data_IF_321033549344
#
_entry.id   IF_321033549344
#
_cell.length_a   1.000
_cell.length_b   1.000
_cell.length_c   1.000
_cell.angle_alpha   90.00
_cell.angle_beta   90.00
_cell.angle_gamma   90.00
#
_symmetry.space_group_name_H-M   'P 1'
#
loop_
_entity.id
_entity.type
_entity.pdbx_description
1 polymer ?
#
# COMPACT_ATOMS: atom_id res chain seq x y z
N UNK A 1 -0.57 0.15 -18.64
CA UNK A 1 0.75 -0.01 -17.32
C UNK A 1 1.61 0.98 -18.88
N UNK A 2 1.50 1.16 -19.67
CA UNK A 2 2.90 2.34 -20.41
C UNK A 2 2.16 3.48 -20.15
N UNK A 3 1.23 4.01 -20.31
CA UNK A 3 0.60 5.51 -19.47
C UNK A 3 0.82 5.82 -18.95
N UNK A 4 0.79 4.80 -17.48
CA UNK A 4 1.00 5.17 -16.00
C UNK A 4 2.62 5.40 -16.25
N UNK A 5 3.59 4.41 -16.69
CA UNK A 5 4.68 4.02 -16.91
C UNK A 5 5.60 5.75 -16.97
N UNK A 6 5.16 5.88 -18.38
CA UNK A 6 5.33 7.46 -18.75
C UNK A 6 5.14 8.42 -17.53
N UNK A 7 3.81 8.74 -17.26
CA UNK A 7 4.00 9.58 -16.18
C UNK A 7 4.59 9.62 -15.28
N UNK A 8 4.96 8.59 -14.69
CA UNK A 8 5.83 8.39 -13.54
C UNK A 8 7.45 8.50 -13.58
N UNK A 9 7.22 8.22 -15.48
CA UNK A 9 8.93 8.68 -15.90
C UNK A 9 9.81 10.42 -15.62
N UNK A 10 8.50 10.89 -15.28
CA UNK A 10 9.10 12.37 -14.89
C UNK A 10 9.57 12.57 -13.50
N UNK A 11 9.08 11.73 -12.63
CA UNK A 11 9.78 11.59 -11.37
C UNK A 11 10.96 10.62 -11.21
N UNK A 12 11.31 9.71 -11.99
CA UNK A 12 12.23 9.05 -11.94
C UNK A 12 13.91 9.79 -11.94
N UNK A 13 14.62 9.54 -11.12
CA UNK A 13 15.80 9.74 -10.36
C UNK A 13 15.53 11.17 -9.91
N UNK A 14 14.57 11.98 -9.69
CA UNK A 14 14.24 13.50 -8.82
C UNK A 14 13.73 13.56 -7.76
N UNK A 15 12.76 12.73 -7.82
CA UNK A 15 11.72 12.33 -6.45
C UNK A 15 11.37 11.63 -6.38
N UNK A 16 11.36 10.81 -5.17
CA UNK A 16 11.58 9.68 -4.62
C UNK A 16 9.77 9.24 -4.45
N UNK A 17 8.99 8.16 -4.93
CA UNK A 17 7.86 8.27 -4.74
C UNK A 17 7.52 7.05 -4.17
N UNK A 18 5.95 6.75 -4.00
CA UNK A 18 5.53 5.25 -3.59
C UNK A 18 4.43 5.22 -4.48
N UNK A 19 4.26 4.10 -4.91
CA UNK A 19 3.09 3.55 -5.64
C UNK A 19 2.35 2.23 -5.12
N UNK A 20 1.28 1.66 -5.26
CA UNK A 20 0.03 0.54 -4.74
C UNK A 20 -0.23 -0.12 -5.89
N UNK A 21 -0.50 -1.36 -5.72
CA UNK A 21 -1.47 -1.96 -6.79
C UNK A 21 -2.76 -1.84 -6.53
N UNK A 22 -3.72 -2.10 -7.57
CA UNK A 22 -5.23 -1.76 -7.81
C UNK A 22 -5.42 -2.96 -7.85
N UNK A 23 -7.01 -2.98 -7.85
CA UNK A 23 -7.44 -4.43 -8.62
C UNK A 23 -7.32 -4.45 -9.59
N UNK A 24 -7.78 -3.79 -10.52
CA UNK A 24 -7.25 -3.92 -11.88
C UNK A 24 -6.33 -4.28 -12.56
N UNK A 25 -5.49 -3.89 -12.00
CA UNK A 25 -3.82 -4.42 -12.06
C UNK A 25 -3.16 -6.13 -12.14
N UNK A 26 -4.52 -6.50 -11.33
CA UNK A 26 -4.63 -8.10 -11.48
C UNK A 26 -4.94 -9.10 -12.58
N UNK A 27 -6.67 -8.01 -12.82
CA UNK A 27 -7.60 -8.38 -13.60
C UNK A 27 -8.64 -7.60 -14.30
N UNK A 28 -9.51 -7.46 -15.08
CA UNK A 28 -10.28 -6.75 -15.42
C UNK A 28 -11.49 -7.03 -14.32
N UNK A 29 -11.83 -8.19 -14.13
CA UNK A 29 -13.12 -8.59 -13.04
C UNK A 29 -12.60 -9.33 -11.84
N UNK A 30 -11.53 -10.09 -11.91
CA UNK A 30 -11.39 -11.12 -10.79
C UNK A 30 -9.59 -11.26 -11.36
N UNK A 31 -8.82 -11.88 -10.29
CA UNK A 31 -7.13 -12.57 -10.43
C UNK A 31 -7.62 -13.88 -10.50
N UNK A 32 -7.24 -15.31 -10.83
CA UNK A 32 -7.03 -16.68 -10.34
C UNK A 32 -5.50 -16.38 -9.72
N UNK A 33 -4.41 -16.09 -9.80
CA UNK A 33 -3.62 -16.24 -9.55
C UNK A 33 -2.74 -14.85 -8.73
N UNK A 34 -3.04 -13.73 -8.96
CA UNK A 34 -1.96 -12.59 -8.76
C UNK A 34 -1.11 -12.32 -8.86
N UNK A 35 -0.83 -12.69 -10.51
CA UNK A 35 -0.14 -12.13 -11.15
C UNK A 35 -0.21 -10.86 -11.73
N UNK A 36 0.61 -10.14 -11.55
CA UNK A 36 0.58 -8.57 -12.21
C UNK A 36 1.53 -8.06 -12.97
N UNK A 37 1.46 -7.15 -14.13
CA UNK A 37 2.80 -6.66 -15.09
C UNK A 37 3.19 -5.53 -14.04
N UNK A 38 3.23 -5.02 -12.72
CA UNK A 38 3.78 -4.36 -11.88
C UNK A 38 5.44 -4.05 -11.54
N UNK A 39 5.57 -5.43 -11.82
CA UNK A 39 7.32 -5.31 -11.97
C UNK A 39 8.01 -5.35 -12.98
N UNK A 40 7.43 -5.24 -14.12
CA UNK A 40 7.49 -5.06 -15.35
C UNK A 40 7.92 -3.52 -15.65
N UNK A 41 7.42 -3.12 -14.80
CA UNK A 41 7.24 -1.25 -15.07
C UNK A 41 7.86 -0.60 -13.99
N UNK A 42 7.57 -1.00 -12.95
CA UNK A 42 8.04 -0.52 -11.93
C UNK A 42 9.28 -1.34 -10.78
N UNK A 43 10.32 -1.65 -11.57
CA UNK A 43 11.36 -3.09 -10.78
C UNK A 43 11.73 -2.06 -9.91
N UNK A 44 12.58 -2.63 -8.78
CA UNK A 44 12.92 -2.18 -7.87
C UNK A 44 14.40 -1.27 -8.30
N UNK A 45 14.66 -1.35 -9.22
CA UNK A 45 16.01 -0.40 -9.60
C UNK A 45 14.81 0.84 -10.81
N UNK A 46 14.51 1.14 -11.17
CA UNK A 46 13.69 1.96 -12.03
C UNK A 46 13.96 3.41 -11.63
N UNK A 47 14.30 3.98 -10.08
CA UNK A 47 14.05 5.30 -9.78
C UNK A 47 15.30 5.26 -8.57
N UNK A 48 16.53 5.96 -9.06
CA UNK A 48 17.50 5.74 -8.04
C UNK A 48 17.24 6.42 -6.72
N UNK A 49 16.47 7.49 -6.72
CA UNK A 49 15.71 8.21 -5.50
C UNK A 49 15.36 6.92 -4.53
N UNK A 50 14.87 5.61 -4.73
CA UNK A 50 14.71 4.60 -3.79
C UNK A 50 15.87 3.79 -3.02
N UNK A 51 16.79 4.32 -3.86
CA UNK A 51 18.33 3.06 -3.51
C UNK A 51 18.62 2.65 -2.27
N UNK A 52 18.45 3.95 -1.60
CA UNK A 52 18.67 4.09 0.37
C UNK A 52 17.09 3.97 1.00
N UNK A 53 16.43 4.52 0.45
CA UNK A 53 14.91 4.31 0.98
C UNK A 53 14.10 3.31 1.01
N UNK A 54 14.13 2.47 0.30
CA UNK A 54 13.41 1.08 0.60
C UNK A 54 14.34 -0.17 1.34
N UNK A 55 13.63 -0.26 2.88
CA UNK A 55 13.78 -1.08 4.00
C UNK A 55 13.67 -2.65 3.77
N UNK A 56 12.49 -2.80 3.55
CA UNK A 56 12.22 -3.76 3.33
C UNK A 56 11.40 -4.17 2.19
N UNK A 57 11.19 -5.19 1.89
CA UNK A 57 10.27 -5.81 1.06
C UNK A 57 9.42 -7.29 1.36
N UNK A 58 8.45 -7.32 0.70
CA UNK A 58 7.25 -8.97 0.85
C UNK A 58 7.63 -9.32 -0.56
N UNK A 59 7.98 -10.83 -0.63
CA UNK A 59 7.22 -11.35 -1.92
C UNK A 59 6.56 -10.87 -2.69
N UNK A 60 5.95 -11.18 -3.56
CA UNK A 60 4.56 -11.28 -4.28
C UNK A 60 4.30 -12.80 -4.14
N UNK A 61 2.86 -12.80 -4.49
CA UNK A 61 2.44 -14.31 -4.71
C UNK A 61 3.09 -15.34 -5.12
N UNK A 62 4.09 -14.64 -6.35
CA UNK A 62 4.86 -15.96 -7.41
C UNK A 62 6.52 -15.95 -6.22
N UNK A 63 6.34 -14.98 -5.23
CA UNK A 63 8.12 -15.51 -4.35
C UNK A 63 9.17 -14.77 -5.03
N UNK A 64 8.52 -13.48 -5.56
CA UNK A 64 9.83 -12.83 -6.12
C UNK A 64 9.55 -11.35 -5.72
N UNK A 65 10.69 -10.89 -5.03
CA UNK A 65 10.50 -9.69 -4.24
C UNK A 65 10.34 -8.65 -5.39
N UNK A 66 9.74 -7.87 -4.97
CA UNK A 66 8.93 -6.69 -5.83
C UNK A 66 8.27 -5.42 -4.72
N UNK A 67 7.90 -4.54 -5.71
CA UNK A 67 7.48 -3.21 -5.17
C UNK A 67 6.01 -3.43 -4.86
N UNK A 68 5.13 -4.35 -4.64
CA UNK A 68 3.89 -4.87 -4.90
C UNK A 68 3.88 -4.47 -3.02
N UNK A 69 4.82 -5.36 -2.52
CA UNK A 69 4.80 -5.37 -0.86
C UNK A 69 5.78 -3.93 -0.58
N UNK A 70 6.02 -3.06 -0.16
CA UNK A 70 7.61 -2.53 -0.09
C UNK A 70 7.33 -1.06 1.41
N UNK A 71 8.45 -1.43 1.66
CA UNK A 71 8.78 -0.73 3.13
C UNK A 71 9.80 0.15 2.70
N UNK A 72 9.47 1.99 2.52
CA UNK A 72 10.52 2.87 2.60
C UNK A 72 10.71 4.03 3.98
N UNK A 73 12.08 4.53 4.17
CA UNK A 73 12.30 5.64 5.10
C UNK A 73 12.28 6.70 4.38
N UNK A 74 11.56 7.75 5.24
CA UNK A 74 11.80 9.01 4.67
C UNK A 74 12.29 9.72 5.98
N UNK A 75 13.08 10.92 5.82
CA UNK A 75 13.36 11.81 6.82
C UNK A 75 12.91 13.29 6.30
N UNK A 76 11.93 13.77 7.36
CA UNK A 76 11.46 15.30 6.82
C UNK A 76 12.13 15.84 8.05
N UNK A 77 12.62 17.67 7.97
CA UNK A 77 12.88 18.42 8.90
C UNK A 77 11.55 18.57 10.06
N UNK A 78 10.57 18.65 8.95
CA UNK A 78 8.83 19.08 9.96
C UNK A 78 8.34 17.95 10.92
N UNK A 79 8.29 16.57 10.22
CA UNK A 79 7.56 15.77 10.70
C UNK A 79 8.77 14.69 11.01
N UNK A 80 9.99 14.63 11.07
CA UNK A 80 10.88 13.74 11.79
C UNK A 80 10.99 12.64 10.79
N UNK A 81 11.00 11.16 11.14
CA UNK A 81 11.06 10.12 10.68
C UNK A 81 10.26 9.42 10.06
N UNK A 82 9.55 9.14 9.26
CA UNK A 82 8.74 8.54 8.56
C UNK A 82 8.74 7.10 8.14
N UNK A 83 8.15 6.23 8.41
CA UNK A 83 8.13 4.69 7.81
C UNK A 83 6.82 4.72 6.48
N UNK A 84 7.17 4.55 5.52
CA UNK A 84 5.41 4.52 4.22
C UNK A 84 5.94 2.88 4.05
N UNK A 85 4.59 2.32 4.05
CA UNK A 85 4.47 0.90 3.58
C UNK A 85 3.10 0.82 2.74
N UNK A 86 3.89 0.39 1.68
CA UNK A 86 2.80 -0.19 0.48
C UNK A 86 2.80 -1.41 0.38
N UNK A 87 1.44 -1.94 0.67
CA UNK A 87 0.82 -3.25 0.32
C UNK A 87 0.08 -2.99 -0.71
N UNK A 88 -0.07 -4.32 -1.08
CA UNK A 88 -0.79 -4.93 -2.70
C UNK A 88 -2.35 -4.67 -2.32
N UNK A 89 -3.03 -4.99 -3.61
CA UNK A 89 -4.32 -5.03 -2.88
C UNK A 89 -5.06 -5.85 -2.72
N UNK A 90 -5.73 -5.89 -1.51
CA UNK A 90 -6.19 -7.17 -0.83
C UNK A 90 -5.20 -8.12 -0.24
N UNK A 91 -3.97 -7.11 0.55
CA UNK A 91 -2.66 -7.78 0.94
C UNK A 91 -3.07 -9.58 1.25
N UNK A 92 -2.27 -10.34 0.88
CA UNK A 92 -2.42 -11.69 1.58
C UNK A 92 -1.87 -11.55 2.54
N UNK A 93 -2.20 -12.77 3.69
CA UNK A 93 -1.66 -12.81 5.19
C UNK A 93 -0.34 -12.85 5.09
N UNK A 94 0.22 -13.93 4.45
CA UNK A 94 1.98 -12.94 4.35
C UNK A 94 2.29 -12.07 4.58
N UNK A 95 1.67 -10.98 3.57
CA UNK A 95 1.89 -9.67 3.39
C UNK A 95 1.95 -8.34 4.40
N UNK A 96 0.73 -8.92 5.06
CA UNK A 96 -0.29 -8.41 6.55
C UNK A 96 0.80 -8.40 7.29
N UNK A 97 0.92 -10.08 7.27
CA UNK A 97 1.97 -10.66 8.73
C UNK A 97 3.76 -9.78 8.51
N UNK A 98 4.08 -9.91 7.52
CA UNK A 98 5.66 -8.92 7.14
C UNK A 98 5.48 -7.42 7.89
N UNK A 99 4.12 -7.12 7.22
CA UNK A 99 4.14 -5.38 7.58
C UNK A 99 3.94 -5.27 8.91
N UNK A 100 3.25 -6.14 9.74
CA UNK A 100 2.75 -6.03 10.96
C UNK A 100 4.18 -6.44 11.90
N UNK A 101 4.97 -7.03 11.61
CA UNK A 101 6.51 -7.60 11.94
C UNK A 101 7.36 -6.14 12.36
N UNK A 102 7.16 -5.58 11.01
CA UNK A 102 8.03 -4.92 10.47
C UNK A 102 7.95 -3.41 11.05
N UNK A 103 6.78 -3.22 11.53
CA UNK A 103 6.20 -1.81 11.83
C UNK A 103 6.31 -1.85 13.15
N UNK A 104 6.42 -3.11 14.28
CA UNK A 104 6.70 -3.41 15.34
C UNK A 104 8.38 -3.53 15.71
N UNK A 105 8.84 -3.47 14.53
CA UNK A 105 10.87 -3.57 15.02
C UNK A 105 10.97 -2.30 16.29
N UNK A 106 11.53 -2.65 17.15
CA UNK A 106 11.66 -1.69 17.88
C UNK A 106 12.64 0.29 17.42
N UNK A 107 13.08 -0.32 16.79
CA UNK A 107 13.57 0.74 16.00
C UNK A 107 12.22 1.88 15.16
N UNK A 108 11.00 1.21 14.69
CA UNK A 108 9.88 2.54 14.48
C UNK A 108 8.95 2.49 15.52
N UNK A 109 9.49 2.60 16.73
CA UNK A 109 8.16 2.65 17.78
C UNK A 109 8.06 3.64 18.20
N UNK A 110 8.80 5.05 17.85
CA UNK A 110 8.62 6.21 18.21
C UNK A 110 8.44 6.57 16.23
N UNK A 111 8.31 5.81 15.21
CA UNK A 111 8.44 7.00 13.62
C UNK A 111 7.21 6.39 13.42
N UNK A 112 6.24 7.76 13.04
CA UNK A 112 5.39 7.89 12.08
C UNK A 112 5.10 6.78 11.20
N UNK A 113 4.05 5.93 10.81
CA UNK A 113 3.94 5.10 10.16
C UNK A 113 3.11 5.89 8.87
N UNK A 114 3.07 5.24 7.85
CA UNK A 114 2.07 5.84 6.44
C UNK A 114 1.75 4.59 6.16
N UNK A 115 0.48 3.70 6.01
CA UNK A 115 0.10 2.78 4.94
C UNK A 115 -0.35 2.97 3.82
N UNK A 116 -0.17 2.39 3.04
CA UNK A 116 -0.40 2.98 1.47
C UNK A 116 -1.46 1.80 1.04
N UNK A 117 -2.33 1.90 0.68
CA UNK A 117 -2.83 0.92 0.24
C UNK A 117 -4.10 1.24 -1.20
N UNK A 118 -4.65 -0.05 -1.80
CA UNK A 118 -5.38 0.75 -3.66
C UNK A 118 -7.04 0.68 -2.02
N UNK A 119 -7.54 0.01 -1.31
CA UNK A 119 -8.68 -0.03 -0.92
C UNK A 119 -8.55 -0.42 0.85
N UNK A 120 -9.19 0.67 1.41
CA UNK A 120 -9.27 0.12 2.65
C UNK A 120 -10.71 1.25 3.27
N UNK A 121 -10.96 2.23 2.78
CA UNK A 121 -12.43 2.69 3.44
C UNK A 121 -13.30 2.65 2.46
N UNK A 122 -14.85 2.63 2.70
CA UNK A 122 -15.48 2.77 1.71
C UNK A 122 -16.11 4.50 1.98
N UNK A 123 -16.77 4.80 0.03
CA UNK A 123 -17.54 6.34 0.77
C UNK A 123 -17.99 6.67 1.37
N UNK A 124 -18.58 5.46 2.25
CA UNK A 124 -19.82 6.04 3.58
C UNK A 124 -19.01 5.77 4.54
N UNK A 125 -17.53 5.96 4.61
CA UNK A 125 -17.15 5.90 6.04
C UNK A 125 -16.67 4.62 6.70
N UNK A 126 -17.74 3.66 5.91
CA UNK A 126 -17.39 2.32 6.95
C UNK A 126 -15.99 1.14 5.86
N UNK A 127 -15.50 0.33 7.00
CA UNK A 127 -14.92 -0.88 6.02
C UNK A 127 -15.60 -2.16 5.80
N UNK A 128 -15.57 -2.31 4.34
CA UNK A 128 -16.39 -3.74 3.96
C UNK A 128 -15.59 -4.80 4.53
N UNK A 129 -15.96 -5.97 4.84
CA UNK A 129 -15.48 -7.37 4.75
C UNK A 129 -15.36 -7.94 3.65
N UNK A 130 -15.92 -7.81 2.52
CA UNK A 130 -15.97 -8.42 1.14
C UNK A 130 -15.70 -7.77 -0.23
N UNK A 131 -15.39 -7.39 -0.99
CA UNK A 131 -15.51 -6.92 -2.30
C UNK A 131 -15.99 -7.98 -3.12
N UNK A 132 -16.43 -7.44 -4.46
CA UNK A 132 -16.58 -7.98 -5.48
C UNK A 132 -15.87 -8.72 -6.60
N UNK A 133 -14.58 -7.67 -6.44
CA UNK A 133 -13.13 -8.43 -6.90
C UNK A 133 -12.42 -9.49 -6.68
N UNK A 134 -13.14 -10.67 -7.10
CA UNK A 134 -12.65 -12.34 -5.70
C UNK A 134 -10.50 -12.33 -6.43
N UNK A 135 -10.15 -12.30 -5.12
CA UNK A 135 -8.73 -12.52 -4.91
C UNK A 135 -8.17 -13.99 -3.98
N UNK A 136 -7.48 -14.81 -4.54
CA UNK A 136 -6.97 -16.08 -3.29
C UNK A 136 -6.56 -15.43 -2.44
N UNK A 137 -6.55 -15.72 -1.01
CA UNK A 137 -5.75 -15.29 0.38
C UNK A 137 -6.45 -13.45 0.22
N UNK A 138 -7.26 -12.56 0.09
CA UNK A 138 -7.38 -11.18 0.16
C UNK A 138 -8.01 -11.04 1.69
N UNK A 139 -7.03 -10.02 2.14
CA UNK A 139 -8.03 -9.13 3.24
C UNK A 139 -8.52 -8.27 2.13
N UNK A 140 -9.84 -8.21 2.85
CA UNK A 140 -10.33 -6.48 2.43
C UNK A 140 -9.93 -5.94 3.74
N UNK A 141 -10.99 -4.73 3.88
CA UNK A 141 -10.78 -3.07 4.36
C UNK A 141 -10.65 -3.42 5.80
N UNK A 142 -11.50 -4.28 6.31
CA UNK A 142 -12.03 -4.71 7.81
C UNK A 142 -10.90 -5.32 8.07
N UNK A 143 -10.70 -6.51 6.96
CA UNK A 143 -9.79 -7.18 7.42
C UNK A 143 -8.13 -6.49 7.81
N UNK A 144 -7.66 -5.89 6.65
CA UNK A 144 -6.37 -4.71 6.89
C UNK A 144 -6.52 -4.16 8.32
N UNK A 145 -7.70 -3.41 8.61
CA UNK A 145 -7.95 -2.95 10.29
C UNK A 145 -7.58 -3.30 11.17
N UNK A 146 -8.14 -4.73 11.10
CA UNK A 146 -8.44 -5.76 12.28
C UNK A 146 -6.96 -6.40 12.45
N UNK A 147 -6.26 -6.74 11.40
CA UNK A 147 -5.17 -7.52 11.11
C UNK A 147 -3.90 -6.62 11.75
N UNK A 148 -3.77 -5.64 11.03
CA UNK A 148 -2.78 -4.61 10.88
C UNK A 148 -2.53 -3.38 11.47
N UNK A 149 -3.65 -2.48 10.91
CA UNK A 149 -3.57 -1.01 11.66
C UNK A 149 -4.57 -0.63 13.11
N UNK A 150 -5.49 -1.61 13.54
CA UNK A 150 -5.29 -1.75 14.65
C UNK A 150 -4.93 -1.89 15.88
N UNK A 151 -4.07 -3.11 15.83
CA UNK A 151 -2.67 -3.72 16.83
C UNK A 151 -1.60 -2.54 16.35
N UNK A 152 -1.27 -1.61 15.69
CA UNK A 152 -0.32 -0.98 15.18
C UNK A 152 -0.21 0.40 15.51
N UNK A 153 0.00 0.66 16.62
CA UNK A 153 -0.61 2.16 17.68
C UNK A 153 0.46 3.53 16.12
N UNK A 154 1.50 2.78 15.61
CA UNK A 154 2.60 3.97 15.25
C UNK A 154 1.93 4.27 14.06
N UNK A 155 0.91 3.30 13.11
CA UNK A 155 0.65 3.60 12.24
C UNK A 155 -0.42 4.86 12.21
N UNK A 156 -0.16 5.63 11.52
CA UNK A 156 -0.89 7.26 11.99
C UNK A 156 -1.61 7.66 10.55
N UNK A 157 -1.63 7.45 9.14
CA UNK A 157 -2.37 7.77 8.51
C UNK A 157 -2.53 6.65 7.44
N UNK A 158 -3.42 6.37 6.81
CA UNK A 158 -4.13 5.51 5.84
C UNK A 158 -4.29 6.09 4.69
N UNK A 159 -3.63 6.07 3.50
CA UNK A 159 -3.83 6.41 2.31
C UNK A 159 -4.27 5.46 1.47
N UNK A 160 -5.62 5.57 0.71
CA UNK A 160 -6.52 4.96 -0.34
C UNK A 160 -6.92 5.79 -1.39
N UNK A 161 -7.32 4.71 -2.04
CA UNK A 161 -8.08 5.09 -3.17
C UNK A 161 -9.58 4.04 -3.41
N UNK A 162 -9.85 3.69 -4.44
CA UNK A 162 -10.39 2.53 -4.87
C UNK A 162 -12.09 2.75 -4.67
N UNK A 163 -12.47 3.16 -3.61
CA UNK A 163 -14.12 3.75 -3.90
C UNK A 163 -14.19 5.44 -3.68
N UNK A 164 -15.43 5.94 -4.55
CA UNK A 164 -15.49 7.36 -4.84
C UNK A 164 -17.05 7.30 -4.82
N UNK A 165 -17.90 8.45 -4.23
CA UNK A 165 -19.23 9.13 -4.78
C UNK A 165 -19.04 8.89 -5.82
N UNK A 166 -20.01 8.24 -6.55
CA UNK A 166 -20.56 8.45 -8.02
C UNK A 166 -21.46 9.68 -8.40
N UNK A 167 -21.39 10.42 -7.77
CA UNK A 167 -22.59 11.69 -8.63
C UNK A 167 -21.73 13.13 -8.05
N UNK A 168 -20.88 12.87 -6.68
CA UNK A 168 -20.51 14.13 -6.11
C UNK A 168 -18.46 14.38 -6.00
N UNK A 169 -18.26 15.13 -5.65
CA UNK A 169 -16.79 15.08 -5.31
C UNK A 169 -17.15 15.22 -3.80
N UNK A 170 -17.50 14.43 -2.85
CA UNK A 170 -17.37 13.63 -1.64
C UNK A 170 -16.26 13.54 -0.82
N UNK A 171 -15.77 14.71 0.29
CA UNK A 171 -14.50 14.61 0.78
C UNK A 171 -15.34 14.27 2.57
N UNK A 172 -14.91 13.22 2.51
CA UNK A 172 -15.06 12.91 4.77
C UNK A 172 -13.75 12.28 4.95
N UNK A 173 -13.56 13.25 6.30
CA UNK A 173 -12.46 12.76 7.30
C UNK A 173 -12.78 11.98 8.37
N UNK A 174 -12.48 10.75 8.94
CA UNK A 174 -12.90 9.79 9.40
C UNK A 174 -11.75 9.55 10.58
N UNK A 175 -11.92 9.49 11.66
CA UNK A 175 -11.42 9.65 12.90
C UNK A 175 -11.08 8.72 13.47
N UNK A 176 -9.86 8.04 13.46
CA UNK A 176 -10.31 6.53 14.01
C UNK A 176 -9.54 6.28 15.46
N UNK A 177 -9.07 6.76 15.92
CA UNK A 177 -8.25 6.70 17.41
C UNK A 177 -8.86 8.36 17.91
N UNK A 178 -9.93 7.60 19.08
CA UNK A 178 -10.11 8.73 20.26
C UNK A 178 -8.72 7.70 22.13
#
# INVERSE_FOLDING_TARGET
WRAASRAFERLDNKLPYVVCTGNHDYGYTKSENRLSRFPDYFPMTRNECWRHKIVSVCNNAHGIPTLENAAYEFHTDTWGDLLVVSLEFAPRDEAIEWARKLVAEPRYANTRVILLTHSFIAWKGNRKKTEPYELTDANYQQAIWDKLVYPSSNIRLVICGHECHPTTDYFETVGFRT
#
